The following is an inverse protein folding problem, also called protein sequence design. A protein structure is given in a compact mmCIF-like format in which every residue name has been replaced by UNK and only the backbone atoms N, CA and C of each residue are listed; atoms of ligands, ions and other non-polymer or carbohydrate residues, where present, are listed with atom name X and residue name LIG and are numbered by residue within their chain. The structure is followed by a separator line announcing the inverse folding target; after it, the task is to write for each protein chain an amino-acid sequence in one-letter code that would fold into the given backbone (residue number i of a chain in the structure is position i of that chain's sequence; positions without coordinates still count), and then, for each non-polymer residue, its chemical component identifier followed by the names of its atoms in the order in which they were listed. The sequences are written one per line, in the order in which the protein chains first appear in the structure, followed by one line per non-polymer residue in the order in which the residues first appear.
data_IF_391950598517
#
_entry.id   IF_391950598517
#
_cell.length_a   1.000
_cell.length_b   1.000
_cell.length_c   1.000
_cell.angle_alpha   90.00
_cell.angle_beta   90.00
_cell.angle_gamma   90.00
#
_symmetry.space_group_name_H-M   'P 1'
#
loop_
_entity.id
_entity.type
_entity.pdbx_description
1 polymer ?
#
# COMPACT_ATOMS: atom_id res chain seq x y z
N UNK A 1 3.73 -7.27 11.83
CA UNK A 1 2.29 -6.52 11.31
C UNK A 1 2.66 -7.48 9.90
N UNK A 2 3.64 -6.78 9.41
CA UNK A 2 4.27 -7.04 7.90
C UNK A 2 4.01 -8.29 7.54
N UNK A 3 4.82 -9.59 8.43
CA UNK A 3 4.88 -10.62 7.90
C UNK A 3 3.57 -11.36 8.01
N UNK A 4 2.48 -11.14 8.97
CA UNK A 4 1.17 -11.47 8.66
C UNK A 4 0.37 -11.06 7.51
N UNK A 5 0.59 -9.91 7.39
CA UNK A 5 0.16 -9.68 5.66
C UNK A 5 0.55 -10.62 4.67
N UNK A 6 1.86 -10.52 4.42
CA UNK A 6 2.63 -10.92 3.64
C UNK A 6 2.26 -13.22 3.55
N UNK A 7 2.37 -13.26 4.75
CA UNK A 7 1.50 -15.02 5.17
C UNK A 7 0.25 -14.73 4.70
N UNK A 8 -0.70 -14.25 4.70
CA UNK A 8 -1.83 -14.19 4.23
C UNK A 8 -2.03 -14.09 2.86
N UNK A 9 -1.11 -13.12 2.40
CA UNK A 9 -1.09 -13.02 0.71
C UNK A 9 -0.49 -14.34 0.42
N UNK A 10 0.47 -14.52 0.46
CA UNK A 10 1.06 -16.35 -0.11
C UNK A 10 0.16 -17.19 -0.03
N UNK A 11 -0.70 -17.54 1.57
CA UNK A 11 -1.64 -18.39 1.27
C UNK A 11 -2.47 -18.35 0.15
N UNK A 12 -3.21 -16.87 0.35
CA UNK A 12 -3.90 -16.94 -1.03
C UNK A 12 -4.02 -17.06 -1.92
N UNK A 13 -2.63 -16.76 -2.59
CA UNK A 13 -1.56 -17.33 -3.32
C UNK A 13 -1.70 -18.95 -3.80
N UNK A 14 -1.33 -19.36 -3.39
CA UNK A 14 -1.39 -20.65 -2.82
C UNK A 14 -2.52 -21.67 -3.16
N UNK A 15 -3.64 -21.24 -2.30
CA UNK A 15 -5.01 -21.15 -2.76
C UNK A 15 -5.80 -21.08 -4.13
N UNK A 16 -5.52 -20.60 -5.19
CA UNK A 16 -6.13 -19.86 -5.89
C UNK A 16 -4.96 -21.16 -6.68
N UNK A 17 -3.76 -20.91 -7.20
CA UNK A 17 -3.05 -21.83 -7.93
C UNK A 17 -3.85 -23.46 -7.51
N UNK A 18 -4.38 -24.06 -6.92
CA UNK A 18 -5.11 -25.47 -6.67
C UNK A 18 -6.70 -25.39 -7.55
N UNK A 19 -7.02 -24.38 -7.76
CA UNK A 19 -7.98 -24.26 -8.51
C UNK A 19 -7.69 -24.85 -9.73
N UNK A 20 -8.75 -26.15 -9.63
CA UNK A 20 -8.43 -27.37 -11.17
C UNK A 20 -8.97 -26.47 -12.29
N UNK A 21 -9.98 -25.44 -12.25
CA UNK A 21 -10.60 -25.14 -13.67
C UNK A 21 -9.81 -23.63 -14.03
N UNK A 22 -9.29 -23.50 -15.04
CA UNK A 22 -8.44 -22.65 -15.55
C UNK A 22 -9.58 -21.22 -15.90
N UNK A 23 -10.48 -21.22 -15.70
CA UNK A 23 -11.09 -19.91 -15.86
C UNK A 23 -11.34 -19.29 -14.56
N UNK A 24 -12.56 -20.62 -13.55
CA UNK A 24 -12.22 -20.21 -12.08
C UNK A 24 -11.33 -19.66 -11.62
N UNK A 25 -9.98 -20.35 -11.65
CA UNK A 25 -9.08 -19.74 -11.48
C UNK A 25 -8.03 -18.05 -11.86
N UNK A 26 -8.46 -18.09 -12.93
CA UNK A 26 -8.70 -17.11 -13.49
C UNK A 26 -9.26 -15.88 -13.27
N UNK A 27 -10.23 -15.93 -12.82
CA UNK A 27 -11.06 -15.00 -11.71
C UNK A 27 -10.90 -14.75 -10.71
N UNK A 28 -10.46 -16.17 -10.06
CA UNK A 28 -9.92 -15.49 -8.79
C UNK A 28 -8.76 -15.09 -8.45
N UNK A 29 -7.36 -15.11 -9.82
CA UNK A 29 -6.31 -14.45 -9.76
C UNK A 29 -6.64 -12.61 -9.76
N UNK A 30 -7.98 -12.46 -10.82
CA UNK A 30 -8.53 -10.80 -10.93
C UNK A 30 -8.99 -10.64 -9.74
N UNK A 31 -9.44 -11.18 -8.53
CA UNK A 31 -10.13 -10.36 -7.76
C UNK A 31 -9.19 -10.45 -6.22
N UNK A 32 -7.77 -11.35 -6.40
CA UNK A 32 -7.03 -10.68 -5.91
C UNK A 32 -6.14 -9.85 -6.09
N UNK A 33 -5.91 -9.33 -7.10
CA UNK A 33 -5.30 -8.44 -7.78
C UNK A 33 -5.93 -7.24 -7.48
N UNK A 34 -7.25 -7.41 -7.76
CA UNK A 34 -7.91 -6.00 -7.27
C UNK A 34 -8.02 -5.73 -5.90
N UNK A 35 -7.89 -6.63 -4.79
CA UNK A 35 -7.68 -6.81 -3.23
C UNK A 35 -6.45 -5.80 -3.43
N UNK A 36 -5.55 -6.65 -3.89
CA UNK A 36 -4.07 -5.59 -3.61
C UNK A 36 -4.26 -4.21 -3.91
N UNK A 37 -4.61 -4.19 -4.89
CA UNK A 37 -4.39 -3.03 -5.79
C UNK A 37 -5.16 -1.50 -4.56
N UNK A 38 -6.50 -1.89 -4.67
CA UNK A 38 -7.53 -1.13 -3.42
C UNK A 38 -6.35 -1.03 -1.97
N UNK A 39 -5.97 -2.12 -1.53
CA UNK A 39 -4.99 -1.97 -0.57
C UNK A 39 -4.07 -1.01 -0.66
N UNK A 40 -3.16 -0.88 -1.62
CA UNK A 40 -2.34 -0.16 -1.77
C UNK A 40 -2.44 0.99 -1.90
N UNK A 41 -3.50 1.74 -2.62
CA UNK A 41 -4.34 2.80 -2.82
C UNK A 41 -5.10 3.66 -1.22
N UNK A 42 -5.61 2.75 -0.60
CA UNK A 42 -6.08 2.55 1.29
C UNK A 42 -4.66 2.67 1.81
N UNK A 43 -3.82 1.84 1.44
CA UNK A 43 -2.44 2.72 2.72
C UNK A 43 -1.39 3.78 1.73
N UNK A 44 -1.65 4.38 1.02
CA UNK A 44 -1.40 5.86 -0.06
C UNK A 44 -1.94 6.66 0.78
N UNK A 45 -3.16 6.55 1.09
CA UNK A 45 -4.16 7.58 1.57
C UNK A 45 -3.89 7.77 3.34
N UNK A 46 -3.87 6.71 3.71
CA UNK A 46 -3.12 6.63 4.93
C UNK A 46 -1.77 7.66 5.22
N UNK A 47 -0.61 6.79 4.42
CA UNK A 47 0.52 7.92 4.57
C UNK A 47 0.36 9.79 3.97
N UNK A 48 -0.45 10.14 2.98
CA UNK A 48 -1.16 10.92 3.18
C UNK A 48 -1.50 11.94 4.08
N UNK A 49 -2.63 11.52 4.71
CA UNK A 49 -3.14 11.95 5.64
C UNK A 49 -1.73 12.21 7.00
N UNK A 50 -1.20 11.09 7.37
CA UNK A 50 0.18 11.27 8.03
C UNK A 50 0.59 12.54 7.97
N UNK A 51 1.46 12.66 6.71
CA UNK A 51 2.45 13.63 6.28
C UNK A 51 1.79 14.60 6.16
N UNK A 52 0.76 15.03 6.22
CA UNK A 52 -0.62 16.39 6.30
C UNK A 52 -0.48 16.37 7.76
N UNK A 53 -0.54 15.36 8.56
CA UNK A 53 -0.85 15.60 10.01
C UNK A 53 0.77 16.30 10.88
N UNK A 54 1.60 15.98 9.64
CA UNK A 54 3.37 16.19 10.84
C UNK A 54 3.20 17.91 10.17
N UNK A 55 3.16 17.80 8.75
CA UNK A 55 3.42 19.53 8.39
C UNK A 55 2.72 20.29 9.07
N UNK A 56 1.65 20.28 10.00
CA UNK A 56 1.14 21.40 10.39
C UNK A 56 1.53 21.98 11.11
N UNK A 57 2.82 22.21 11.92
CA UNK A 57 3.88 22.84 12.42
C UNK A 57 4.97 22.55 12.36
N UNK A 58 5.47 22.15 11.26
CA UNK A 58 7.20 22.07 10.74
C UNK A 58 7.08 22.27 9.03
N UNK A 59 8.81 22.60 9.06
CA UNK A 59 8.76 22.78 7.29
C UNK A 59 8.92 21.68 6.86
N UNK A 60 8.56 21.19 5.40
CA UNK A 60 8.93 20.06 4.18
C UNK A 60 10.29 19.15 4.80
N UNK A 61 11.49 20.06 4.93
CA UNK A 61 12.27 19.39 5.44
C UNK A 61 12.69 18.55 6.80
N UNK A 62 11.96 19.44 7.70
CA UNK A 62 11.82 18.21 9.16
C UNK A 62 10.85 17.11 8.84
N UNK A 63 9.79 17.80 8.10
CA UNK A 63 8.87 16.35 7.91
C UNK A 63 10.24 15.06 6.98
N UNK A 64 10.33 15.45 6.21
CA UNK A 64 11.39 14.52 5.49
C UNK A 64 12.56 14.02 6.28
N UNK A 65 13.03 14.43 6.98
CA UNK A 65 13.78 13.92 8.04
C UNK A 65 13.53 12.93 8.77
N UNK A 66 12.21 13.42 9.53
CA UNK A 66 11.18 12.43 10.35
C UNK A 66 10.91 11.38 9.99
N UNK A 67 10.51 11.41 8.27
CA UNK A 67 10.25 10.26 7.60
C UNK A 67 11.19 9.53 7.18
N UNK A 68 12.73 9.63 6.63
CA UNK A 68 13.19 9.14 6.02
C UNK A 68 13.40 9.48 3.92
N UNK A 69 12.67 10.72 4.14
CA UNK A 69 13.07 10.93 2.76
C UNK A 69 12.95 12.56 2.48
N UNK A 70 13.40 13.24 1.04
CA UNK A 70 13.31 14.13 0.90
C UNK A 70 12.16 14.78 1.17
N UNK A 71 12.67 16.53 1.69
CA UNK A 71 11.35 17.43 2.41
C UNK A 71 10.21 17.46 1.16
N UNK A 72 10.74 17.64 -0.70
CA UNK A 72 10.10 17.51 -1.61
C UNK A 72 9.82 16.21 -1.74
N UNK A 73 10.10 14.94 -1.69
CA UNK A 73 8.94 13.78 -1.35
C UNK A 73 7.71 13.89 -0.57
N UNK A 74 8.18 14.29 0.39
CA UNK A 74 7.40 14.35 1.96
C UNK A 74 5.99 15.37 0.77
N UNK A 75 6.75 16.15 0.52
CA UNK A 75 5.43 17.12 0.30
C UNK A 75 5.05 16.44 -1.52
N UNK A 76 5.21 15.37 -2.27
CA UNK A 76 4.55 15.07 -3.29
C UNK A 76 3.58 13.78 -2.65
N UNK A 77 4.00 13.21 -1.41
CA UNK A 77 3.17 12.13 -0.61
C UNK A 77 1.85 13.00 -0.43
N UNK A 78 2.32 14.37 0.50
CA UNK A 78 1.10 15.00 0.94
C UNK A 78 0.14 15.47 -0.19
N UNK A 79 0.16 15.56 -1.36
CA UNK A 79 -0.50 16.23 -2.25
C UNK A 79 -0.82 14.63 -3.29
N UNK A 80 -0.36 13.56 -2.54
CA UNK A 80 -1.05 12.53 -3.45
C UNK A 80 -0.11 11.83 -5.05
N UNK A 81 1.12 12.54 -5.03
CA UNK A 81 1.47 12.18 -5.97
C UNK A 81 2.77 11.30 -6.30
#
# INVERSE_FOLDING_TARGET
MTEALASTIAAEKARIEEIADLVERFHAVREFRRALTEGDRDGKAVERAVVNELKKDRPWREVGEMLGVSGSRAEQIAKGR
#
